data_IF_060231828745
#
_entry.id   IF_060231828745
#
_cell.length_a   1.000
_cell.length_b   1.000
_cell.length_c   1.000
_cell.angle_alpha   90.00
_cell.angle_beta   90.00
_cell.angle_gamma   90.00
#
_symmetry.space_group_name_H-M   'P 1'
#
loop_
_entity.id
_entity.type
_entity.pdbx_description
1 polymer ?
#
# COMPACT_ATOMS: atom_id res chain seq x y z
N UNK A 1 18.87 5.30 16.50
CA UNK A 1 17.22 5.86 16.04
C UNK A 1 17.29 7.15 17.21
N UNK A 2 17.52 8.44 16.53
CA UNK A 2 17.34 9.68 17.02
C UNK A 2 15.71 9.92 17.33
N UNK A 3 15.44 9.84 18.54
CA UNK A 3 14.17 10.05 19.42
C UNK A 3 14.05 11.54 18.67
N UNK A 4 13.22 11.65 17.86
CA UNK A 4 12.33 12.91 17.73
C UNK A 4 11.18 13.64 18.92
N UNK A 5 12.07 14.71 19.25
CA UNK A 5 11.58 15.46 20.43
C UNK A 5 10.61 15.34 21.03
N UNK A 6 10.06 14.77 22.37
CA UNK A 6 8.97 14.95 23.05
C UNK A 6 7.80 16.14 22.20
N UNK A 7 7.06 16.16 21.59
CA UNK A 7 5.90 17.13 21.08
C UNK A 7 4.94 17.35 21.91
N UNK A 8 4.77 18.71 22.44
CA UNK A 8 3.45 18.76 23.31
C UNK A 8 2.19 19.66 22.49
N UNK A 9 0.77 19.35 23.44
CA UNK A 9 -0.18 19.55 22.32
C UNK A 9 -0.36 21.01 21.42
N UNK A 10 0.22 22.02 22.31
CA UNK A 10 -0.09 23.27 21.33
C UNK A 10 1.06 23.28 20.35
N UNK A 11 1.73 22.40 19.90
CA UNK A 11 2.35 22.74 18.64
C UNK A 11 1.35 21.73 17.36
N UNK A 12 0.02 21.40 17.58
CA UNK A 12 -0.48 20.05 16.83
C UNK A 12 -1.63 21.23 16.44
N UNK A 13 -1.96 21.43 15.25
CA UNK A 13 -3.14 22.32 14.34
C UNK A 13 -3.17 21.51 13.49
N UNK A 14 -4.50 21.69 13.40
CA UNK A 14 -5.55 20.27 12.68
C UNK A 14 -6.51 21.11 11.88
N UNK A 15 -6.58 20.44 10.14
CA UNK A 15 -7.62 20.91 9.32
C UNK A 15 -8.80 20.24 9.27
N UNK A 16 -10.38 20.60 10.54
CA UNK A 16 -10.64 19.58 10.13
C UNK A 16 -11.62 19.55 9.12
N UNK A 17 -12.19 18.62 8.38
CA UNK A 17 -13.70 18.78 7.26
C UNK A 17 -14.72 18.55 8.22
N UNK A 18 -15.14 17.97 9.40
CA UNK A 18 -15.59 17.81 10.42
C UNK A 18 -15.69 17.30 11.42
N UNK A 19 -16.91 17.42 12.26
CA UNK A 19 -16.40 16.54 13.59
C UNK A 19 -15.57 15.90 14.24
N UNK A 20 -15.63 14.60 12.80
CA UNK A 20 -14.83 13.28 12.83
C UNK A 20 -13.92 12.76 11.49
N UNK A 21 -13.63 13.69 10.93
CA UNK A 21 -12.70 14.05 9.69
C UNK A 21 -11.08 14.87 10.03
N UNK A 22 -10.59 14.66 9.28
CA UNK A 22 -9.66 15.32 9.29
C UNK A 22 -8.41 15.45 7.94
N UNK A 23 -8.37 16.65 7.53
CA UNK A 23 -7.86 16.90 6.09
C UNK A 23 -6.16 16.62 6.03
N UNK A 24 -6.05 17.55 7.40
CA UNK A 24 -4.19 17.13 7.25
C UNK A 24 -3.88 17.96 9.33
N UNK A 25 -2.85 17.34 9.84
CA UNK A 25 -2.47 17.32 10.83
C UNK A 25 -1.14 17.75 10.25
N UNK A 26 -0.63 18.86 11.23
CA UNK A 26 1.00 19.94 11.75
C UNK A 26 1.24 19.39 13.08
N UNK A 27 2.45 18.53 12.83
CA UNK A 27 3.16 18.63 13.76
C UNK A 27 4.64 18.95 14.06
N UNK A 28 4.71 20.58 14.19
CA UNK A 28 5.87 21.21 14.66
C UNK A 28 6.13 21.57 13.02
N UNK A 29 7.49 21.04 12.85
CA UNK A 29 7.66 21.64 10.88
C UNK A 29 6.95 19.61 9.91
N UNK A 30 6.15 18.76 10.69
CA UNK A 30 5.86 18.19 9.55
C UNK A 30 4.50 18.47 9.54
N UNK A 31 3.97 18.02 8.36
CA UNK A 31 2.48 17.84 7.65
C UNK A 31 2.21 16.57 7.46
N UNK A 32 0.95 16.00 7.88
CA UNK A 32 0.70 14.77 7.72
C UNK A 32 -1.01 14.79 6.99
N UNK A 33 -1.48 14.39 5.87
CA UNK A 33 -2.04 14.56 5.18
C UNK A 33 -3.23 13.15 4.95
N UNK A 34 -4.90 13.10 4.94
CA UNK A 34 -5.30 11.86 4.74
C UNK A 34 -5.52 12.43 3.01
N UNK A 35 -4.98 11.48 2.73
CA UNK A 35 -5.12 10.79 1.37
C UNK A 35 -6.39 10.79 0.58
N UNK A 36 -7.22 9.98 1.42
CA UNK A 36 -8.76 9.63 1.13
C UNK A 36 -9.30 10.86 1.38
N UNK A 37 -8.97 11.92 1.73
CA UNK A 37 -10.27 13.31 2.11
C UNK A 37 -9.76 13.75 0.40
N UNK A 38 -8.31 13.82 0.04
CA UNK A 38 -8.13 14.36 -0.76
C UNK A 38 -8.56 13.60 -2.47
N UNK A 39 -8.30 12.56 -2.26
CA UNK A 39 -8.98 11.85 -3.12
C UNK A 39 -9.95 10.58 -4.00
N UNK A 40 -10.64 10.98 -2.71
CA UNK A 40 -11.82 10.42 -2.54
C UNK A 40 -12.86 9.28 -3.12
N UNK A 41 -11.03 8.00 -3.31
CA UNK A 41 -11.18 6.45 -3.93
C UNK A 41 -10.00 5.59 -3.10
N UNK A 42 -10.13 4.39 -3.28
CA UNK A 42 -9.47 3.65 -2.87
C UNK A 42 -8.32 3.61 -3.72
N UNK A 43 -7.18 2.94 -3.31
CA UNK A 43 -5.69 2.69 -3.89
C UNK A 43 -5.83 2.21 -5.32
N UNK A 44 -6.89 0.57 -4.95
CA UNK A 44 -6.94 0.08 -6.30
C UNK A 44 -7.58 0.93 -7.57
N UNK A 45 -8.49 1.79 -7.59
CA UNK A 45 -9.21 2.48 -8.20
C UNK A 45 -8.22 3.61 -9.05
N UNK A 46 -7.60 4.09 -7.62
CA UNK A 46 -6.74 5.79 -8.18
C UNK A 46 -5.78 4.89 -9.02
N UNK A 47 -4.94 3.87 -8.83
CA UNK A 47 -4.01 3.05 -9.74
C UNK A 47 -4.28 2.57 -10.94
N UNK A 48 -5.79 2.17 -11.23
CA UNK A 48 -6.43 1.31 -12.25
C UNK A 48 -6.77 2.93 -13.42
N UNK A 49 -6.96 4.27 -12.92
CA UNK A 49 -7.13 5.24 -13.29
C UNK A 49 -6.04 5.77 -14.47
N UNK A 50 -4.67 5.58 -13.30
CA UNK A 50 -3.36 5.12 -14.23
C UNK A 50 -3.21 4.70 -14.97
N UNK A 51 -4.07 3.61 -15.41
CA UNK A 51 -4.11 2.89 -16.77
C UNK A 51 -2.63 1.64 -16.61
N UNK A 52 -2.32 1.35 -15.83
CA UNK A 52 -0.92 0.86 -15.65
C UNK A 52 0.52 0.72 -16.42
N UNK A 53 0.34 2.46 -16.48
CA UNK A 53 1.27 2.55 -17.73
C UNK A 53 2.68 3.21 -16.69
N UNK A 54 4.07 2.38 -17.29
CA UNK A 54 4.96 2.75 -16.30
C UNK A 54 5.55 4.45 -16.39
N UNK A 55 5.33 5.10 -17.00
CA UNK A 55 5.92 6.38 -16.90
C UNK A 55 5.07 7.19 -16.02
N UNK A 56 3.70 6.48 -14.98
CA UNK A 56 3.07 7.17 -14.09
C UNK A 56 3.35 6.56 -13.12
N UNK A 57 4.29 5.97 -12.76
CA UNK A 57 4.98 5.22 -12.19
C UNK A 57 6.43 5.18 -11.66
N UNK A 58 6.76 6.40 -11.67
CA UNK A 58 8.36 6.40 -11.75
C UNK A 58 9.42 6.13 -10.79
N UNK A 59 8.54 6.21 -9.67
CA UNK A 59 8.80 5.83 -8.19
C UNK A 59 9.00 4.67 -7.97
N UNK A 60 7.76 3.70 -8.53
CA UNK A 60 7.70 2.64 -7.97
C UNK A 60 8.67 1.39 -9.14
N UNK A 61 8.64 2.00 -10.41
CA UNK A 61 9.35 2.16 -11.71
C UNK A 61 11.09 1.73 -11.09
N UNK A 62 11.32 3.13 -10.62
CA UNK A 62 13.13 3.04 -10.24
C UNK A 62 13.67 2.27 -9.30
N UNK A 63 12.60 1.93 -7.78
CA UNK A 63 12.96 1.49 -6.81
C UNK A 63 12.95 -0.03 -7.12
N UNK A 64 11.84 -0.43 -7.90
CA UNK A 64 12.22 -1.87 -8.21
C UNK A 64 13.20 -2.79 -9.05
N UNK A 65 13.65 -1.62 -10.02
CA UNK A 65 14.57 -1.74 -11.33
C UNK A 65 15.72 -1.70 -10.68
N UNK A 66 16.09 -0.72 -9.43
CA UNK A 66 17.93 -0.84 -8.37
C UNK A 66 17.71 -2.00 -7.68
N UNK A 67 16.54 -2.80 -6.91
CA UNK A 67 16.25 -3.99 -7.07
C UNK A 67 17.02 -5.57 -7.76
N UNK A 68 16.74 -5.04 -8.86
CA UNK A 68 17.14 -6.04 -10.08
C UNK A 68 15.71 -6.90 -10.58
N UNK A 69 14.99 -6.18 -10.31
CA UNK A 69 13.60 -6.97 -11.14
C UNK A 69 13.40 -6.47 -12.71
N UNK A 70 13.00 -7.49 -13.50
CA UNK A 70 12.82 -6.79 -14.79
C UNK A 70 11.70 -6.14 -15.05
N UNK A 71 11.40 -5.46 -15.89
CA UNK A 71 10.10 -4.69 -16.45
C UNK A 71 8.68 -5.45 -15.88
N UNK A 72 8.61 -6.70 -16.36
CA UNK A 72 8.05 -7.98 -16.43
C UNK A 72 7.08 -8.21 -15.31
N UNK A 73 7.83 -8.19 -14.56
CA UNK A 73 7.84 -8.52 -12.87
C UNK A 73 7.32 -7.11 -12.22
N UNK A 74 8.25 -6.35 -12.91
CA UNK A 74 7.19 -4.39 -11.89
C UNK A 74 5.99 -4.49 -12.71
N UNK A 75 5.73 -4.77 -14.00
CA UNK A 75 4.59 -4.27 -14.13
C UNK A 75 3.73 -5.53 -13.31
N UNK A 76 3.46 -6.32 -12.45
CA UNK A 76 2.67 -7.21 -12.05
C UNK A 76 2.06 -6.29 -10.68
N UNK A 77 3.36 -5.39 -10.13
CA UNK A 77 3.41 -4.41 -8.88
C UNK A 77 2.54 -3.23 -9.43
N UNK A 78 2.12 -2.54 -10.67
CA UNK A 78 1.40 -1.70 -11.33
C UNK A 78 -0.22 -1.55 -11.02
N UNK A 79 -0.90 -2.98 -9.76
CA UNK A 79 -1.95 -2.60 -9.24
C UNK A 79 -1.78 -2.81 -8.00
N UNK A 80 -2.71 -2.34 -7.40
CA UNK A 80 -3.03 -2.82 -5.56
C UNK A 80 -3.08 -4.21 -5.76
N UNK A 81 -1.93 -4.64 -4.54
CA UNK A 81 -1.77 -6.22 -4.30
C UNK A 81 -3.17 -6.41 -3.20
N UNK A 82 -3.04 -7.50 -2.83
CA UNK A 82 -4.44 -8.15 -1.98
C UNK A 82 -3.60 -8.73 -0.57
N UNK A 83 -4.09 -8.51 0.78
CA UNK A 83 -3.40 -8.59 2.69
C UNK A 83 -5.01 -9.84 2.87
N UNK A 84 -4.36 -10.75 3.43
CA UNK A 84 -5.17 -11.00 4.46
C UNK A 84 -5.43 -10.42 5.73
N UNK A 85 -5.83 -9.08 6.05
CA UNK A 85 -5.61 -8.47 7.45
C UNK A 85 -6.37 -9.43 8.29
N UNK A 86 -7.47 -9.72 8.22
CA UNK A 86 -7.82 -10.36 9.32
C UNK A 86 -7.30 -11.83 10.09
N UNK A 87 -6.64 -12.84 9.44
CA UNK A 87 -5.48 -13.80 9.05
C UNK A 87 -4.24 -13.27 9.77
N UNK A 88 -3.59 -12.19 8.86
CA UNK A 88 -2.38 -11.95 10.20
C UNK A 88 -2.50 -11.54 11.10
N UNK A 89 -2.99 -11.69 12.00
CA UNK A 89 -2.92 -11.59 13.71
C UNK A 89 -1.86 -12.03 14.61
N UNK A 90 -0.78 -12.76 13.62
CA UNK A 90 0.15 -13.54 15.12
C UNK A 90 1.47 -13.41 14.29
N UNK A 91 2.34 -12.80 14.52
CA UNK A 91 4.15 -12.81 14.11
C UNK A 91 4.24 -14.44 13.52
N UNK A 92 4.05 -15.67 14.09
CA UNK A 92 4.32 -17.13 13.44
C UNK A 92 3.33 -16.89 12.15
N UNK A 93 2.34 -16.26 11.86
CA UNK A 93 2.26 -16.17 10.10
C UNK A 93 2.77 -15.94 9.33
N UNK A 94 3.94 -15.01 9.46
CA UNK A 94 4.96 -14.59 8.58
C UNK A 94 6.11 -15.87 8.30
N UNK A 95 6.36 -16.68 9.15
CA UNK A 95 6.67 -17.66 8.73
C UNK A 95 6.26 -19.09 7.89
N UNK A 96 4.92 -18.68 7.56
CA UNK A 96 3.92 -19.41 6.75
C UNK A 96 4.92 -19.45 5.30
N UNK A 97 4.74 -20.77 4.47
CA UNK A 97 6.05 -20.81 2.79
C UNK A 97 4.60 -20.93 2.37
N UNK A 98 3.54 -20.28 2.64
CA UNK A 98 2.76 -20.46 1.47
C UNK A 98 1.35 -19.24 1.71
N UNK A 99 1.03 -19.16 0.54
CA UNK A 99 -0.49 -17.68 0.66
C UNK A 99 -1.77 -18.89 1.22
N UNK A 100 -2.74 -18.13 2.30
CA UNK A 100 -3.77 -18.45 3.29
C UNK A 100 -5.31 -18.37 2.07
N UNK A 101 -5.42 -19.17 1.57
CA UNK A 101 -6.43 -19.45 0.35
C UNK A 101 -7.80 -18.71 1.39
N UNK A 102 -7.68 -19.51 2.53
CA UNK A 102 -9.32 -19.04 3.47
C UNK A 102 -8.59 -18.01 4.03
N UNK A 103 -7.76 -17.28 4.47
CA UNK A 103 -7.22 -16.36 5.56
C UNK A 103 -7.55 -14.95 4.66
N UNK A 104 -7.96 -14.67 3.32
CA UNK A 104 -8.19 -13.67 2.69
C UNK A 104 -9.89 -13.72 2.63
N UNK A 105 -10.09 -14.42 3.45
CA UNK A 105 -12.13 -13.59 4.14
C UNK A 105 -11.68 -12.31 5.11
N UNK A 106 -12.85 -11.54 4.88
CA UNK A 106 -12.72 -10.09 5.19
C UNK A 106 -13.84 -10.08 6.22
N UNK A 107 -13.58 -10.12 7.23
CA UNK A 107 -14.54 -9.69 8.06
C UNK A 107 -15.32 -8.70 7.92
N UNK A 108 -14.60 -7.70 7.97
CA UNK A 108 -14.92 -6.38 7.86
C UNK A 108 -16.20 -6.47 5.95
N UNK A 109 -16.20 -6.58 5.06
CA UNK A 109 -16.95 -6.92 4.06
C UNK A 109 -17.56 -8.33 3.93
N UNK A 110 -17.51 -9.33 4.77
CA UNK A 110 -18.30 -10.29 4.84
C UNK A 110 -17.81 -11.28 3.63
N UNK A 111 -17.08 -11.14 2.40
CA UNK A 111 -16.38 -11.39 1.90
C UNK A 111 -15.58 -12.13 1.45
N UNK A 112 -15.29 -13.50 1.11
CA UNK A 112 -13.97 -14.05 0.35
C UNK A 112 -13.24 -13.07 -0.98
N UNK A 113 -12.00 -12.99 -1.16
CA UNK A 113 -11.26 -12.73 -1.90
C UNK A 113 -11.92 -13.43 -3.24
N UNK A 114 -12.24 -12.42 -4.81
CA UNK A 114 -12.03 -12.50 -6.04
C UNK A 114 -11.07 -13.59 -6.31
N UNK A 115 -11.72 -14.32 -7.23
CA UNK A 115 -10.64 -15.20 -7.93
C UNK A 115 -9.67 -14.91 -8.67
N UNK A 116 -9.73 -13.97 -9.25
CA UNK A 116 -9.31 -12.74 -10.00
C UNK A 116 -7.53 -12.22 -9.11
N UNK A 117 -8.22 -11.91 -7.85
CA UNK A 117 -7.01 -11.28 -7.15
C UNK A 117 -6.45 -12.20 -6.66
N UNK A 118 -6.71 -13.64 -5.94
CA UNK A 118 -6.39 -14.94 -5.16
C UNK A 118 -5.42 -15.12 -6.17
N UNK A 119 -5.69 -15.18 -8.13
CA UNK A 119 -4.60 -15.51 -8.74
C UNK A 119 -3.88 -14.92 -9.18
N UNK A 120 -3.92 -13.33 -8.93
CA UNK A 120 -2.95 -12.62 -9.03
C UNK A 120 -1.76 -12.46 -8.19
N UNK A 121 -2.24 -12.69 -6.68
CA UNK A 121 -1.45 -12.93 -5.44
C UNK A 121 -0.60 -14.26 -5.42
N UNK A 122 -1.01 -14.91 -6.13
CA UNK A 122 -0.14 -16.25 -6.26
C UNK A 122 0.85 -16.40 -7.35
N UNK A 123 0.33 -15.16 -8.35
CA UNK A 123 1.46 -15.28 -9.77
C UNK A 123 2.58 -14.59 -8.99
N UNK A 124 2.23 -12.82 -8.26
CA UNK A 124 2.95 -12.38 -7.61
C UNK A 124 3.87 -13.47 -6.53
N UNK A 125 3.26 -13.89 -5.68
CA UNK A 125 4.29 -15.33 -4.58
C UNK A 125 5.18 -15.55 -5.34
N UNK A 126 4.67 -16.37 -6.45
CA UNK A 126 5.87 -17.40 -7.64
C UNK A 126 6.78 -16.57 -8.19
N UNK A 127 6.33 -15.59 -8.75
CA UNK A 127 7.12 -14.78 -9.92
C UNK A 127 8.36 -13.96 -9.00
N UNK A 128 8.09 -13.75 -7.61
CA UNK A 128 8.79 -13.05 -6.80
C UNK A 128 9.73 -14.18 -6.32
N UNK A 129 9.76 -15.60 -6.26
CA UNK A 129 9.92 -16.93 -5.59
C UNK A 129 9.91 -16.39 -4.07
N UNK A 130 8.84 -15.92 -3.81
CA UNK A 130 8.33 -15.42 -2.32
C UNK A 130 8.51 -17.30 -1.50
N UNK A 131 9.66 -17.05 0.22
CA UNK A 131 9.87 -18.17 0.56
C UNK A 131 9.00 -18.19 2.08
N UNK A 132 8.15 -17.25 2.07
CA UNK A 132 7.12 -16.96 3.48
C UNK A 132 6.29 -15.65 3.36
N UNK A 133 5.49 -15.80 4.17
CA UNK A 133 4.41 -14.80 3.97
C UNK A 133 5.04 -13.09 4.56
N UNK A 134 5.87 -13.15 5.26
CA UNK A 134 6.90 -12.38 5.81
C UNK A 134 7.25 -11.20 4.18
N UNK A 135 8.16 -12.00 3.17
CA UNK A 135 8.50 -11.47 2.03
C UNK A 135 7.38 -10.72 1.46
N UNK A 136 6.47 -11.70 1.53
CA UNK A 136 5.19 -11.35 0.57
C UNK A 136 4.15 -9.62 1.24
N UNK A 137 4.09 -9.62 2.57
CA UNK A 137 4.28 -8.54 3.23
C UNK A 137 4.96 -7.69 3.38
N UNK A 138 6.32 -7.50 3.02
CA UNK A 138 6.88 -6.67 2.92
C UNK A 138 6.84 -6.03 1.46
N UNK A 139 6.79 -7.14 0.52
CA UNK A 139 6.41 -6.78 -0.58
C UNK A 139 5.59 -5.64 -0.95
N UNK A 140 4.23 -6.59 -0.48
CA UNK A 140 3.02 -5.85 -0.66
C UNK A 140 2.65 -4.38 0.43
N UNK A 141 3.45 -4.30 1.38
CA UNK A 141 3.63 -2.88 1.76
C UNK A 141 4.46 -1.80 1.66
N UNK A 142 5.32 -2.33 0.34
CA UNK A 142 6.23 -1.61 -0.20
C UNK A 142 5.70 -0.89 -1.63
N UNK A 143 4.91 -1.78 -1.94
CA UNK A 143 4.25 -1.64 -3.21
C UNK A 143 3.21 -0.60 -2.61
N UNK A 144 2.27 -0.89 -2.00
CA UNK A 144 1.08 -0.21 -1.43
C UNK A 144 1.67 1.55 -1.24
N UNK A 145 2.91 1.99 0.06
CA UNK A 145 3.41 3.01 -0.28
C UNK A 145 3.70 3.54 -1.38
N UNK A 146 4.67 2.76 -2.37
CA UNK A 146 4.93 3.68 -3.55
C UNK A 146 4.28 3.89 -4.41
N UNK A 147 3.52 2.76 -5.04
CA UNK A 147 1.58 3.34 -5.42
C UNK A 147 0.80 4.92 -5.00
N UNK A 148 0.71 4.60 -3.36
CA UNK A 148 0.40 6.10 -3.03
C UNK A 148 1.06 7.04 -3.51
N UNK A 149 2.29 7.25 -3.35
CA UNK A 149 3.41 8.11 -3.54
C UNK A 149 3.10 8.45 -5.29
N UNK A 150 3.21 7.37 -6.34
CA UNK A 150 3.46 7.78 -7.67
C UNK A 150 1.74 8.15 -7.92
N UNK A 151 0.74 7.98 -6.90
CA UNK A 151 -0.81 8.52 -7.57
C UNK A 151 -0.65 10.02 -6.96
N UNK A 152 -0.20 10.46 -5.57
CA UNK A 152 0.03 11.65 -5.42
C UNK A 152 1.29 12.65 -6.36
N UNK A 153 1.89 12.62 -6.73
CA UNK A 153 2.80 13.04 -7.75
C UNK A 153 2.11 13.26 -8.90
N UNK A 154 1.02 12.06 -9.46
CA UNK A 154 0.08 12.59 -10.57
C UNK A 154 -0.74 13.51 -10.30
N UNK A 155 -1.12 13.64 -8.93
CA UNK A 155 -2.33 14.25 -8.54
C UNK A 155 -2.10 15.73 -8.48
N UNK A 156 -0.83 15.80 -8.32
CA UNK A 156 -0.06 17.42 -7.83
C UNK A 156 0.95 18.39 -9.16
N UNK A 157 0.59 17.05 -10.60
CA UNK A 157 1.27 17.91 -11.58
C UNK A 157 0.27 18.04 -12.52
N UNK A 158 -0.81 17.72 -12.13
CA UNK A 158 -2.02 18.46 -12.84
C UNK A 158 -2.53 19.60 -12.46
#
# INVERSE_FOLDING_TARGET
MKVVSKFTADKLNCIPENIGKYKAMDVGQLQFLDSFQHMGMGLDKLVECLGGKLEKFPLTVRYFTEKGYSIDKIKLLLRKGVFPHDWTNSWDKFDKTSLPRKGFYSLLSQQNISKEDYEHAQKVWQEFEMKNFGEYHDLYLKTDVLLLADVFMNYTIM
#
